data_IF_484910525514
#
_entry.id   IF_484910525514
#
_cell.length_a   1.000
_cell.length_b   1.000
_cell.length_c   1.000
_cell.angle_alpha   90.00
_cell.angle_beta   90.00
_cell.angle_gamma   90.00
#
_symmetry.space_group_name_H-M   'P 1'
#
loop_
_entity.id
_entity.type
_entity.pdbx_description
1 polymer ?
#
# COMPACT_ATOMS: atom_id res chain seq x y z
N UNK A 1 18.28 -14.57 -7.69
CA UNK A 1 17.24 -14.36 -6.47
C UNK A 1 17.88 -13.46 -5.27
N UNK A 2 17.73 -11.88 -5.95
CA UNK A 2 18.54 -11.03 -4.61
C UNK A 2 16.99 -11.16 -3.92
N UNK A 3 17.26 -11.62 -2.23
CA UNK A 3 16.69 -11.34 -1.14
C UNK A 3 16.70 -9.64 -0.71
N UNK A 4 15.91 -9.15 -0.90
CA UNK A 4 15.82 -7.39 -0.58
C UNK A 4 15.24 -7.17 0.54
N UNK A 5 15.55 -8.14 1.71
CA UNK A 5 14.89 -7.50 2.97
C UNK A 5 15.88 -7.65 4.11
N UNK A 6 15.91 -6.30 4.61
CA UNK A 6 17.01 -5.94 5.64
C UNK A 6 17.17 -6.70 7.03
N UNK A 7 16.23 -7.51 7.26
CA UNK A 7 16.46 -8.41 8.65
C UNK A 7 17.12 -9.67 8.69
N UNK A 8 17.18 -10.22 7.26
CA UNK A 8 17.82 -11.17 7.35
C UNK A 8 18.88 -12.09 5.99
N UNK A 9 19.48 -12.21 6.25
CA UNK A 9 20.82 -12.69 5.05
C UNK A 9 20.82 -13.67 4.39
N UNK A 10 19.69 -14.63 5.07
CA UNK A 10 19.52 -15.67 4.29
C UNK A 10 18.07 -16.34 4.00
N UNK A 11 18.17 -16.53 2.96
CA UNK A 11 16.77 -17.09 2.17
C UNK A 11 16.29 -18.25 3.26
N UNK A 12 14.63 -17.81 3.59
CA UNK A 12 13.59 -18.62 4.19
C UNK A 12 13.54 -19.94 3.14
N UNK A 13 13.05 -21.05 3.52
CA UNK A 13 13.12 -22.32 2.26
C UNK A 13 12.75 -23.34 2.68
N UNK A 14 12.36 -24.60 2.18
CA UNK A 14 12.20 -25.77 2.56
C UNK A 14 12.93 -26.45 3.51
N UNK A 15 14.53 -26.13 3.34
CA UNK A 15 15.17 -27.00 4.76
C UNK A 15 14.95 -25.82 5.90
N UNK A 16 14.83 -24.73 6.18
CA UNK A 16 14.39 -23.93 7.46
C UNK A 16 12.93 -24.49 8.04
N UNK A 17 11.91 -24.71 6.77
CA UNK A 17 10.41 -25.58 7.44
C UNK A 17 10.23 -26.71 7.89
N UNK A 18 11.32 -27.68 6.72
CA UNK A 18 11.37 -28.97 7.46
C UNK A 18 12.27 -29.11 8.82
N UNK A 19 13.25 -28.17 9.28
CA UNK A 19 13.96 -27.83 10.47
C UNK A 19 13.24 -27.10 11.51
N UNK A 20 11.67 -26.88 10.91
CA UNK A 20 10.87 -27.08 12.24
C UNK A 20 10.54 -24.99 12.40
N UNK A 21 10.86 -24.35 11.54
CA UNK A 21 10.62 -23.22 11.49
C UNK A 21 9.33 -22.91 10.89
N UNK A 22 8.30 -22.83 11.97
CA UNK A 22 6.53 -22.51 11.78
C UNK A 22 6.63 -20.83 11.66
N UNK A 23 5.91 -20.70 10.98
CA UNK A 23 4.78 -19.43 11.40
C UNK A 23 4.26 -19.36 12.25
N UNK A 24 2.98 -20.75 12.62
CA UNK A 24 1.96 -20.30 13.74
C UNK A 24 2.96 -20.60 14.77
N UNK A 25 3.85 -21.33 15.04
CA UNK A 25 4.76 -21.52 16.05
C UNK A 25 5.40 -19.85 16.78
N UNK A 26 4.88 -18.63 16.14
CA UNK A 26 5.53 -17.06 16.45
C UNK A 26 4.61 -16.58 16.87
N UNK A 27 3.15 -17.25 16.16
CA UNK A 27 2.18 -16.10 16.25
C UNK A 27 1.41 -16.33 18.11
N UNK A 28 1.38 -14.81 18.27
CA UNK A 28 0.94 -14.44 19.15
C UNK A 28 -0.66 -13.78 18.75
N UNK A 29 -1.35 -13.56 20.13
CA UNK A 29 -2.83 -12.68 19.59
C UNK A 29 -2.63 -11.40 18.68
N UNK A 30 -1.75 -11.04 19.08
CA UNK A 30 -0.98 -9.78 18.40
C UNK A 30 -0.32 -9.65 16.85
N UNK A 31 0.05 -10.97 16.73
CA UNK A 31 0.65 -11.07 15.49
C UNK A 31 -0.79 -10.41 14.23
N UNK A 32 -1.19 -9.87 14.22
CA UNK A 32 -2.18 -9.25 12.74
C UNK A 32 -1.51 -7.63 12.34
N UNK A 33 -1.97 -7.83 11.06
CA UNK A 33 -2.12 -6.99 10.27
C UNK A 33 -2.86 -5.56 10.39
N UNK A 34 -2.58 -4.27 10.72
CA UNK A 34 -3.58 -3.16 10.86
C UNK A 34 -3.10 -2.50 9.62
N UNK A 35 -4.25 -1.98 9.11
CA UNK A 35 -4.41 -0.63 7.92
C UNK A 35 -5.12 0.09 8.31
N UNK A 36 -4.47 1.50 8.91
CA UNK A 36 -4.78 2.71 8.98
C UNK A 36 -4.95 3.46 7.65
N UNK A 37 -6.82 3.77 7.63
CA UNK A 37 -6.98 4.60 5.85
C UNK A 37 -7.69 6.13 6.61
N UNK A 38 -8.05 6.74 5.33
CA UNK A 38 -8.56 7.73 5.23
C UNK A 38 -8.30 8.88 4.23
N UNK A 39 -8.74 9.97 4.19
CA UNK A 39 -7.97 11.08 3.52
C UNK A 39 -6.78 11.52 3.58
N UNK A 40 -6.19 12.37 2.44
CA UNK A 40 -4.78 12.78 1.95
C UNK A 40 -4.42 13.37 3.66
N UNK A 41 -5.32 14.46 4.29
CA UNK A 41 -4.72 14.82 5.73
C UNK A 41 -5.61 14.44 6.26
N UNK A 42 -6.03 13.34 6.74
CA UNK A 42 -6.67 12.85 8.21
C UNK A 42 -5.67 13.01 9.50
N UNK A 43 -4.56 12.56 9.31
CA UNK A 43 -3.69 12.41 10.64
C UNK A 43 -3.41 10.74 10.27
N UNK A 44 -4.06 10.21 9.24
CA UNK A 44 -3.07 8.57 9.78
C UNK A 44 -2.05 8.30 10.52
N UNK A 45 -1.09 8.81 9.58
CA UNK A 45 0.60 8.21 9.76
C UNK A 45 1.23 8.59 11.48
N UNK A 46 0.33 9.32 11.99
CA UNK A 46 0.89 9.88 13.90
C UNK A 46 -0.32 8.87 14.36
N UNK A 47 -1.55 8.59 13.86
CA UNK A 47 -2.21 7.72 14.61
C UNK A 47 -1.79 6.36 14.54
N UNK A 48 -1.22 6.22 13.42
CA UNK A 48 -0.72 4.52 12.99
C UNK A 48 0.36 4.32 13.60
N UNK A 49 1.38 5.26 13.88
CA UNK A 49 2.53 5.63 14.41
C UNK A 49 2.11 4.84 16.29
N UNK A 50 1.28 5.44 16.98
CA UNK A 50 1.04 5.91 17.99
C UNK A 50 0.51 4.66 18.66
N UNK A 51 -0.39 4.12 17.43
CA UNK A 51 -1.21 2.66 17.42
C UNK A 51 -0.25 1.36 17.92
N UNK A 52 1.06 1.27 16.97
CA UNK A 52 2.00 0.33 16.67
C UNK A 52 2.79 0.59 17.82
N UNK A 53 3.38 1.73 18.44
CA UNK A 53 4.05 1.75 19.47
C UNK A 53 3.36 1.43 20.80
N UNK A 54 2.04 1.84 21.42
CA UNK A 54 1.15 1.05 22.05
C UNK A 54 0.90 -0.51 22.04
N UNK A 55 0.97 -0.47 21.26
CA UNK A 55 0.52 -2.44 20.82
C UNK A 55 1.97 -3.40 20.94
N UNK A 56 3.11 -2.45 20.97
CA UNK A 56 4.26 -3.56 20.13
C UNK A 56 4.33 -4.01 18.88
N UNK A 57 3.74 -3.22 18.04
CA UNK A 57 3.64 -3.56 16.20
C UNK A 57 4.77 -2.76 15.58
N UNK A 58 4.97 -3.16 14.48
CA UNK A 58 6.23 -2.86 13.46
C UNK A 58 5.23 -1.35 12.87
N UNK A 59 5.41 -0.38 12.83
CA UNK A 59 4.99 0.55 11.92
C UNK A 59 5.44 0.83 10.62
N UNK A 60 4.55 0.60 9.61
CA UNK A 60 5.21 0.99 8.14
C UNK A 60 4.43 2.01 7.86
N UNK A 61 5.56 3.26 7.35
CA UNK A 61 4.97 4.64 7.30
C UNK A 61 4.65 4.32 5.48
N UNK A 62 3.98 5.17 5.48
CA UNK A 62 3.48 5.45 3.82
C UNK A 62 4.20 5.04 2.85
N UNK A 63 3.68 4.24 1.74
CA UNK A 63 4.90 3.96 0.68
C UNK A 63 4.78 4.99 0.08
N UNK A 64 5.95 6.04 -0.65
CA UNK A 64 5.74 7.17 -1.50
C UNK A 64 6.39 6.14 -2.37
N UNK A 65 6.82 7.09 -3.46
CA UNK A 65 7.24 6.85 -5.20
C UNK A 65 9.09 6.63 -4.90
N UNK A 66 9.49 6.47 -3.63
CA UNK A 66 10.52 6.14 -3.47
C UNK A 66 10.62 4.83 -2.52
N UNK A 67 9.95 4.33 -2.24
CA UNK A 67 9.69 3.44 -0.94
C UNK A 67 10.90 2.05 -2.16
N UNK A 68 11.15 1.77 -3.28
CA UNK A 68 11.73 0.43 -3.42
C UNK A 68 13.24 0.79 -3.79
N UNK A 69 13.48 2.09 -3.62
CA UNK A 69 14.79 3.07 -3.36
C UNK A 69 15.10 3.25 -1.63
N UNK A 70 14.50 3.02 -1.06
CA UNK A 70 14.99 2.62 0.35
C UNK A 70 15.22 1.01 1.07
N UNK A 71 14.13 0.29 0.65
CA UNK A 71 14.57 -0.91 1.00
C UNK A 71 15.65 -1.69 0.03
N UNK A 72 15.99 -1.05 -1.09
CA UNK A 72 17.26 -1.66 -2.06
C UNK A 72 18.50 -1.00 -1.21
N UNK A 73 19.91 -1.68 -1.24
CA UNK A 73 21.02 -1.52 -0.13
C UNK A 73 21.26 -0.31 -0.19
N UNK A 74 21.29 0.24 -1.30
CA UNK A 74 22.06 1.95 -1.10
C UNK A 74 21.28 3.42 -0.34
N UNK A 75 20.14 2.97 -0.20
CA UNK A 75 19.08 4.05 0.62
C UNK A 75 19.01 5.35 -0.59
N UNK A 76 19.65 5.35 -1.53
CA UNK A 76 20.00 6.75 -2.30
C UNK A 76 18.61 7.11 -2.85
N UNK A 77 18.35 7.72 -3.10
CA UNK A 77 17.59 8.61 -3.68
C UNK A 77 17.85 8.60 -5.43
N UNK A 78 16.90 7.83 -6.02
CA UNK A 78 17.07 7.34 -7.35
C UNK A 78 16.61 9.09 -8.31
N UNK A 79 16.98 8.83 -9.37
CA UNK A 79 16.95 10.22 -10.40
C UNK A 79 15.29 9.48 -10.88
N UNK A 80 14.03 10.51 -11.03
CA UNK A 80 12.65 10.48 -11.22
C UNK A 80 12.95 9.68 -12.98
N UNK A 81 14.07 9.76 -13.13
CA UNK A 81 13.91 8.57 -14.99
C UNK A 81 13.99 7.37 -14.51
N UNK A 82 14.70 7.05 -13.39
CA UNK A 82 14.74 5.43 -12.87
C UNK A 82 13.51 4.97 -12.20
N UNK A 83 12.77 5.78 -11.77
CA UNK A 83 11.28 5.68 -10.83
C UNK A 83 10.60 5.69 -11.78
N UNK A 84 10.30 5.21 -12.35
CA UNK A 84 8.94 5.50 -13.08
C UNK A 84 8.72 6.43 -13.74
N UNK A 85 9.64 7.53 -13.91
CA UNK A 85 8.99 8.83 -14.69
C UNK A 85 7.69 9.36 -13.90
N UNK A 86 7.70 9.28 -12.55
CA UNK A 86 6.63 9.65 -11.93
C UNK A 86 6.92 10.84 -10.87
N UNK A 87 6.11 11.93 -10.34
CA UNK A 87 6.40 12.94 -9.79
C UNK A 87 5.04 13.72 -9.17
N UNK A 88 4.80 13.89 -7.92
CA UNK A 88 3.61 14.01 -6.97
C UNK A 88 3.63 15.25 -7.57
N UNK A 89 4.15 16.33 -7.59
CA UNK A 89 4.22 17.62 -7.73
C UNK A 89 3.40 18.13 -9.53
N UNK A 90 4.33 17.07 -10.49
CA UNK A 90 3.78 17.18 -11.92
C UNK A 90 2.12 16.74 -11.84
N UNK A 91 1.71 15.99 -11.27
CA UNK A 91 0.30 15.46 -11.08
C UNK A 91 -0.27 16.39 -10.46
N UNK A 92 0.03 17.30 -9.86
CA UNK A 92 -0.94 18.08 -8.87
C UNK A 92 -0.89 19.73 -9.60
N UNK A 93 0.34 19.56 -10.40
CA UNK A 93 0.17 21.01 -11.69
C UNK A 93 -0.60 20.90 -12.55
N UNK A 94 -0.70 19.69 -13.06
CA UNK A 94 -0.89 19.75 -14.36
C UNK A 94 -1.49 17.51 -14.82
N UNK A 95 -2.60 17.74 -13.45
CA UNK A 95 -3.26 16.51 -13.86
C UNK A 95 -3.84 15.99 -14.90
N UNK A 96 -4.30 16.42 -15.75
CA UNK A 96 -4.87 16.30 -17.29
C UNK A 96 -3.55 16.51 -18.78
N UNK A 97 -2.50 16.30 -18.11
CA UNK A 97 -1.15 16.36 -18.90
C UNK A 97 -1.71 14.61 -20.21
N UNK A 98 -1.11 15.22 -21.18
CA UNK A 98 -1.42 14.12 -22.61
C UNK A 98 -0.32 13.24 -22.33
N UNK A 99 0.77 13.11 -21.68
CA UNK A 99 1.44 12.29 -21.14
C UNK A 99 1.40 10.86 -20.89
N UNK A 100 -0.13 10.96 -19.70
CA UNK A 100 -0.56 9.82 -19.59
C UNK A 100 0.53 9.69 -18.19
N UNK A 101 1.25 10.68 -17.44
CA UNK A 101 2.17 10.40 -16.16
C UNK A 101 0.69 10.73 -15.20
N UNK A 102 -0.53 11.09 -15.07
CA UNK A 102 -1.44 10.60 -13.75
C UNK A 102 -1.71 9.04 -13.35
N UNK A 103 -1.63 8.43 -14.58
CA UNK A 103 -1.94 6.85 -14.69
C UNK A 103 -0.77 6.32 -14.66
N UNK A 104 0.65 6.45 -15.12
CA UNK A 104 1.68 6.12 -14.77
C UNK A 104 2.38 6.15 -13.04
N UNK A 105 1.88 7.55 -12.77
CA UNK A 105 2.21 7.60 -11.12
C UNK A 105 1.42 6.60 -10.60
N UNK A 106 0.07 6.92 -10.56
CA UNK A 106 -0.63 6.00 -9.55
C UNK A 106 -0.35 4.30 -9.88
N UNK A 107 -0.12 3.56 -11.26
CA UNK A 107 0.56 2.32 -11.41
C UNK A 107 1.31 2.02 -10.48
N UNK A 108 2.84 3.11 -10.41
CA UNK A 108 3.86 3.22 -10.15
C UNK A 108 3.65 2.89 -8.00
N UNK A 109 2.92 3.46 -7.71
CA UNK A 109 2.15 4.10 -7.03
C UNK A 109 1.89 2.63 -5.82
N UNK A 110 1.02 1.83 -6.54
CA UNK A 110 0.14 0.54 -6.64
C UNK A 110 1.35 -0.38 -6.76
N UNK A 111 2.69 -0.74 -7.78
CA UNK A 111 3.35 -1.61 -7.19
C UNK A 111 3.94 -1.53 -6.02
N UNK A 112 4.53 -0.18 -5.53
CA UNK A 112 5.38 0.15 -4.28
C UNK A 112 4.28 -0.28 -3.23
N UNK A 113 3.19 -0.49 -3.27
CA UNK A 113 2.36 -0.64 -2.15
C UNK A 113 2.30 -2.11 -2.00
N UNK A 114 1.89 -2.37 -3.46
CA UNK A 114 2.02 -4.30 -3.41
C UNK A 114 3.28 -4.70 -2.41
N UNK A 115 4.32 -4.19 -2.97
CA UNK A 115 5.49 -4.27 -2.67
C UNK A 115 5.87 -3.89 -0.66
N UNK A 116 5.49 -2.72 -0.11
CA UNK A 116 5.44 -2.85 1.03
C UNK A 116 4.38 -3.91 1.61
N UNK A 117 3.36 -3.72 1.22
CA UNK A 117 2.73 -5.28 1.44
C UNK A 117 2.99 -6.59 1.84
N UNK A 118 4.32 -6.83 0.81
CA UNK A 118 4.80 -8.14 0.60
C UNK A 118 5.96 -8.16 1.94
N UNK A 119 6.43 -7.04 2.71
CA UNK A 119 7.58 -6.77 3.28
C UNK A 119 6.87 -7.02 4.70
N UNK A 120 5.49 -6.21 4.77
CA UNK A 120 4.81 -5.92 5.98
C UNK A 120 4.37 -7.65 6.33
N UNK A 121 4.10 -8.60 5.50
CA UNK A 121 3.54 -10.05 5.88
C UNK A 121 4.64 -11.08 5.57
N UNK A 122 5.91 -10.29 5.13
CA UNK A 122 7.15 -11.24 5.20
C UNK A 122 7.67 -10.86 6.98
N UNK A 123 7.66 -9.74 7.16
CA UNK A 123 8.03 -9.74 8.76
C UNK A 123 7.31 -9.72 9.61
N UNK A 124 5.79 -10.10 9.42
CA UNK A 124 5.39 -10.68 9.93
C UNK A 124 5.12 -12.39 10.19
N UNK A 125 5.14 -13.04 9.44
CA UNK A 125 5.44 -14.73 9.14
C UNK A 125 6.88 -14.85 9.36
N UNK A 126 8.10 -13.87 9.63
CA UNK A 126 9.27 -14.09 10.00
C UNK A 126 9.43 -14.45 11.57
N UNK A 127 9.23 -13.13 12.15
CA UNK A 127 9.22 -13.04 13.30
C UNK A 127 7.99 -13.12 14.52
N UNK A 128 7.00 -13.15 14.15
CA UNK A 128 5.58 -12.94 14.37
C UNK A 128 4.97 -11.89 14.97
N UNK A 129 5.55 -10.70 15.12
CA UNK A 129 5.11 -9.32 15.12
C UNK A 129 4.05 -8.75 14.26
N UNK A 130 3.35 -8.25 14.94
CA UNK A 130 2.46 -7.65 14.44
C UNK A 130 2.60 -6.41 13.99
N UNK A 131 1.55 -5.90 13.05
CA UNK A 131 2.52 -4.93 11.80
C UNK A 131 1.58 -4.02 11.45
N UNK A 132 1.35 -2.37 11.84
CA UNK A 132 0.11 -1.27 11.30
C UNK A 132 1.17 -0.71 10.76
N UNK A 133 0.26 -0.50 9.26
CA UNK A 133 0.76 0.49 7.90
C UNK A 133 -0.56 1.26 7.90
N UNK A 134 0.08 2.35 7.00
CA UNK A 134 -0.33 3.05 6.31
C UNK A 134 -1.15 2.92 4.89
N UNK A 135 -2.24 2.78 4.70
CA UNK A 135 -3.22 2.92 3.83
C UNK A 135 -2.62 1.64 2.90
N UNK A 136 -3.31 0.42 2.53
CA UNK A 136 -3.25 -1.02 2.18
C UNK A 136 -3.42 -0.63 0.21
N UNK A 137 -2.83 -2.08 -0.61
CA UNK A 137 -2.83 -1.65 -1.65
C UNK A 137 -4.43 -1.90 -2.17
N UNK A 138 -5.24 -2.66 -1.01
CA UNK A 138 -6.57 -2.65 -1.56
C UNK A 138 -7.59 -1.20 -1.45
N UNK A 139 -7.48 -0.26 -0.85
CA UNK A 139 -7.62 1.12 -1.08
C UNK A 139 -6.97 2.07 -1.85
N UNK A 140 -6.25 1.10 -2.46
CA UNK A 140 -5.69 2.06 -3.50
C UNK A 140 -6.80 2.63 -4.59
N UNK A 141 -7.51 1.73 -4.97
CA UNK A 141 -8.40 1.78 -6.42
C UNK A 141 -9.66 3.51 -5.70
N UNK A 142 -9.11 3.63 -5.22
CA UNK A 142 -10.53 4.93 -4.37
C UNK A 142 -9.53 5.98 -4.98
N UNK A 143 -8.49 5.99 -5.31
CA UNK A 143 -7.59 7.51 -5.50
C UNK A 143 -8.26 7.01 -7.58
N UNK A 144 -7.81 6.13 -7.85
CA UNK A 144 -8.28 5.84 -9.01
C UNK A 144 -9.72 6.13 -9.94
N UNK A 145 -10.83 5.36 -9.18
CA UNK A 145 -11.99 5.75 -9.14
C UNK A 145 -12.20 7.41 -9.24
N UNK A 146 -11.56 7.98 -8.16
CA UNK A 146 -11.40 9.69 -7.91
C UNK A 146 -10.79 10.87 -9.31
N UNK A 147 -9.64 9.57 -9.79
CA UNK A 147 -9.41 10.14 -10.78
C UNK A 147 -10.14 10.09 -12.02
N UNK A 148 -10.48 8.91 -12.42
CA UNK A 148 -11.30 8.87 -13.04
C UNK A 148 -13.02 9.39 -13.61
N UNK A 149 -13.01 9.86 -12.40
CA UNK A 149 -14.68 10.79 -11.81
C UNK A 149 -14.37 12.18 -12.69
N UNK A 150 -13.30 12.41 -12.54
CA UNK A 150 -12.58 13.86 -12.55
C UNK A 150 -12.04 13.95 -13.66
N UNK A 151 -11.81 12.91 -14.54
CA UNK A 151 -11.48 13.09 -15.90
C UNK A 151 -9.46 13.15 -16.43
N UNK A 152 -8.95 12.90 -14.88
CA UNK A 152 -8.05 12.62 -15.49
C UNK A 152 -7.13 11.57 -15.75
N UNK A 153 -7.75 10.70 -16.15
CA UNK A 153 -7.62 9.08 -16.56
C UNK A 153 -8.67 8.54 -17.84
N UNK A 154 -8.38 8.02 -18.73
CA UNK A 154 -9.02 7.29 -19.62
C UNK A 154 -9.68 6.13 -19.02
N UNK A 155 -10.47 5.57 -19.31
CA UNK A 155 -11.29 4.15 -19.14
C UNK A 155 -10.41 3.30 -19.44
N UNK A 156 -9.93 3.29 -20.35
CA UNK A 156 -8.76 1.90 -21.13
C UNK A 156 -7.46 1.73 -19.58
N UNK A 157 -7.44 3.00 -18.70
CA UNK A 157 -6.20 3.01 -17.45
C UNK A 157 -7.35 2.43 -16.74
N UNK A 158 -8.76 2.85 -16.49
CA UNK A 158 -9.17 2.22 -15.10
C UNK A 158 -9.31 0.73 -15.47
N UNK A 159 -9.39 -0.10 -16.62
CA UNK A 159 -9.94 -1.43 -16.78
C UNK A 159 -8.46 -2.21 -16.87
N UNK A 160 -7.13 -1.43 -17.22
CA UNK A 160 -5.89 -2.03 -17.15
C UNK A 160 -5.65 -2.22 -15.83
N UNK A 161 -5.58 -1.15 -14.69
CA UNK A 161 -5.61 -1.39 -13.12
C UNK A 161 -6.64 -2.12 -12.96
N UNK A 162 -7.89 -2.88 -13.06
CA UNK A 162 -8.35 -3.69 -12.64
C UNK A 162 -7.91 -5.20 -12.64
N UNK A 163 -7.32 -5.33 -13.73
CA UNK A 163 -6.94 -6.65 -14.17
C UNK A 163 -5.50 -6.86 -13.31
N UNK A 164 -4.63 -5.82 -13.46
CA UNK A 164 -3.30 -6.00 -12.09
C UNK A 164 -3.63 -5.57 -10.83
N UNK A 165 -5.24 -5.12 -10.40
CA UNK A 165 -5.61 -5.23 -8.89
C UNK A 165 -6.05 -6.52 -8.58
N UNK A 166 -6.87 -7.40 -9.23
CA UNK A 166 -7.22 -8.78 -9.64
C UNK A 166 -6.21 -9.97 -9.45
N UNK A 167 -5.65 -9.66 -10.10
CA UNK A 167 -4.36 -10.73 -10.32
C UNK A 167 -3.57 -10.87 -8.96
N UNK A 168 -3.29 -9.48 -9.13
CA UNK A 168 -1.63 -8.64 -7.59
C UNK A 168 -2.12 -8.93 -6.29
N UNK A 169 -3.57 -8.72 -6.05
CA UNK A 169 -4.14 -8.93 -4.68
C UNK A 169 -4.69 -9.93 -4.27
N UNK A 170 -5.38 -10.77 -5.18
CA UNK A 170 -5.32 -12.52 -5.16
C UNK A 170 -4.42 -13.43 -4.23
N UNK A 171 -3.36 -12.67 -4.35
CA UNK A 171 -2.00 -13.90 -3.88
C UNK A 171 -2.11 -13.55 -2.46
N UNK A 172 -2.36 -12.36 -1.97
CA UNK A 172 -2.41 -11.81 -0.67
C UNK A 172 -3.20 -12.16 0.36
N UNK A 173 -3.22 -11.97 1.67
CA UNK A 173 -4.24 -12.38 2.65
C UNK A 173 -4.93 -10.87 3.00
N UNK A 174 -6.07 -10.41 3.12
CA UNK A 174 -6.69 -9.13 3.23
C UNK A 174 -5.74 -8.86 4.58
N UNK A 175 -5.98 -7.49 5.41
CA UNK A 175 -5.19 -7.08 6.56
C UNK A 175 -6.55 -7.58 7.39
N UNK A 176 -6.01 -7.78 8.72
CA UNK A 176 -7.22 -7.97 9.71
C UNK A 176 -8.28 -7.33 10.61
N UNK A 177 -7.48 -5.86 10.60
CA UNK A 177 -7.87 -5.08 11.15
C UNK A 177 -8.32 -3.79 9.78
N UNK A 178 -8.86 -2.71 9.50
CA UNK A 178 -8.87 -1.36 9.21
C UNK A 178 -9.76 -0.29 9.90
N UNK A 179 -8.63 0.53 10.28
CA UNK A 179 -9.22 1.64 10.78
C UNK A 179 -9.28 3.03 9.80
N UNK A 180 -10.45 3.45 9.59
CA UNK A 180 -10.96 4.17 8.70
C UNK A 180 -11.27 5.90 9.71
N UNK A 181 -10.74 6.27 9.26
CA UNK A 181 -10.38 8.05 9.68
C UNK A 181 -11.32 9.41 8.86
N UNK A 182 -13.07 8.86 9.50
CA UNK A 182 -13.77 10.11 8.88
C UNK A 182 -12.98 11.27 8.72
N UNK A 183 -13.05 12.31 8.40
CA UNK A 183 -12.44 14.01 8.03
C UNK A 183 -13.39 14.59 6.89
N UNK A 184 -14.11 15.84 7.35
CA UNK A 184 -14.92 16.13 6.25
C UNK A 184 -14.20 16.67 5.06
N UNK A 185 -14.45 16.56 3.75
CA UNK A 185 -13.89 17.55 2.78
C UNK A 185 -13.48 18.61 2.98
N UNK A 186 -14.42 19.34 3.77
CA UNK A 186 -13.56 21.23 3.98
C UNK A 186 -12.76 21.04 4.71
N UNK A 187 -12.92 20.13 6.10
CA UNK A 187 -11.66 20.54 6.93
C UNK A 187 -10.32 19.65 6.52
N UNK A 188 -10.30 18.96 6.22
CA UNK A 188 -9.15 18.06 4.92
C UNK A 188 -8.79 19.15 4.28
N UNK A 189 -8.97 19.69 3.63
CA UNK A 189 -9.40 20.97 2.48
C UNK A 189 -8.73 22.01 3.39
N UNK A 190 -8.75 22.96 4.53
CA UNK A 190 -7.94 23.56 5.56
C UNK A 190 -7.01 22.76 5.60
N UNK A 191 -6.56 21.55 6.52
CA UNK A 191 -5.72 21.28 6.69
C UNK A 191 -4.84 21.30 6.07
N UNK A 192 -4.72 21.12 4.49
CA UNK A 192 -3.88 21.11 3.49
C UNK A 192 -3.22 22.47 3.18
N UNK A 193 -4.32 23.49 3.27
CA UNK A 193 -3.69 25.02 2.88
C UNK A 193 -3.07 25.19 4.01
N UNK A 194 -3.29 24.79 5.13
CA UNK A 194 -2.11 25.29 6.47
C UNK A 194 -0.59 24.52 6.70
N UNK A 195 -0.85 22.80 6.17
CA UNK A 195 0.27 22.41 6.74
C UNK A 195 0.88 21.24 4.86
N UNK A 196 -0.09 21.80 4.09
CA UNK A 196 0.06 20.82 2.94
C UNK A 196 1.32 21.40 2.07
N UNK A 197 2.20 20.50 1.25
CA UNK A 197 2.85 21.73 0.36
C UNK A 197 2.24 22.12 -0.53
N UNK A 198 3.08 22.97 -1.37
CA UNK A 198 2.58 23.96 -2.40
C UNK A 198 1.97 23.45 -3.76
N UNK A 199 2.15 22.48 -3.63
CA UNK A 199 1.58 21.68 -5.03
C UNK A 199 0.17 21.19 -4.55
N UNK A 200 0.07 20.48 -3.02
CA UNK A 200 -1.16 19.58 -2.59
C UNK A 200 -2.15 20.50 -2.06
N UNK A 201 -1.73 22.19 -2.14
CA UNK A 201 -2.43 23.10 -1.91
C UNK A 201 -3.65 23.16 -3.30
N UNK A 202 -3.33 22.60 -4.20
CA UNK A 202 -3.91 22.76 -5.73
C UNK A 202 -4.91 21.97 -5.73
N UNK A 203 -4.93 20.85 -4.72
CA UNK A 203 -6.43 19.44 -5.06
C UNK A 203 -7.52 20.91 -5.04
N UNK A 204 -8.22 19.87 -6.40
CA UNK A 204 -10.00 19.88 -5.80
C UNK A 204 -10.52 19.50 -5.29
N UNK A 205 -11.41 19.90 -4.72
CA UNK A 205 -12.32 19.86 -3.55
C UNK A 205 -13.61 18.99 -3.95
N UNK A 206 -13.46 18.72 -5.36
CA UNK A 206 -13.80 18.07 -5.93
C UNK A 206 -13.33 16.61 -5.98
N UNK A 207 -12.15 16.16 -6.45
CA UNK A 207 -11.95 15.21 -6.01
C UNK A 207 -11.70 14.93 -4.96
N UNK A 208 -11.25 15.64 -3.68
CA UNK A 208 -11.33 15.26 -1.92
C UNK A 208 -12.81 14.33 -2.13
N UNK A 209 -13.85 14.91 -2.75
CA UNK A 209 -14.94 14.63 -2.34
C UNK A 209 -15.29 13.22 -2.83
N UNK A 210 -14.84 12.96 -4.12
CA UNK A 210 -14.75 11.61 -4.69
C UNK A 210 -14.17 10.35 -3.58
N UNK A 211 -13.23 10.71 -3.70
CA UNK A 211 -12.17 10.23 -2.76
C UNK A 211 -13.10 9.54 -1.53
N UNK A 212 -13.72 10.18 -0.40
CA UNK A 212 -14.34 9.79 0.31
C UNK A 212 -15.20 9.11 -0.03
N UNK A 213 -16.22 9.98 -1.10
CA UNK A 213 -17.42 8.89 -1.58
C UNK A 213 -17.12 7.62 -1.91
N UNK A 214 -15.88 7.00 -2.74
CA UNK A 214 -15.54 5.85 -2.49
C UNK A 214 -15.00 5.06 -1.69
N UNK A 215 -14.62 5.40 -0.54
CA UNK A 215 -13.78 4.83 0.82
C UNK A 215 -15.28 4.43 0.99
N UNK A 216 -16.60 5.59 0.98
CA UNK A 216 -17.72 4.81 2.21
C UNK A 216 -18.80 4.20 1.32
N UNK A 217 -18.59 4.45 0.07
CA UNK A 217 -19.54 3.95 -1.09
C UNK A 217 -19.25 2.34 -1.45
N UNK A 218 -17.41 2.17 -1.57
CA UNK A 218 -17.29 0.98 -2.21
C UNK A 218 -16.37 0.28 -1.24
N UNK A 219 -15.11 0.82 -0.73
CA UNK A 219 -13.53 0.31 0.16
C UNK A 219 -14.68 -0.35 1.13
N UNK A 220 -15.43 0.45 2.13
CA UNK A 220 -15.50 0.49 3.43
C UNK A 220 -16.52 -1.41 3.40
N UNK A 221 -17.66 -0.81 2.26
CA UNK A 221 -18.52 -2.52 2.55
C UNK A 221 -17.68 -3.23 1.69
N UNK A 222 -16.74 -3.55 1.08
CA UNK A 222 -15.93 -4.98 0.13
C UNK A 222 -15.28 -5.23 1.21
N UNK A 223 -14.61 -4.28 1.93
CA UNK A 223 -13.39 -4.83 3.15
C UNK A 223 -14.04 -5.36 4.23
N UNK A 224 -15.22 -4.86 4.32
CA UNK A 224 -15.76 -5.57 5.53
C UNK A 224 -16.48 -6.63 5.37
N UNK A 225 -16.84 -7.24 4.35
CA UNK A 225 -16.08 -8.51 4.20
C UNK A 225 -16.08 -9.94 4.78
N UNK A 226 -14.47 -9.27 4.59
CA UNK A 226 -13.03 -9.78 4.87
C UNK A 226 -12.36 -9.88 6.15
N UNK A 227 -12.39 -8.39 6.41
CA UNK A 227 -11.44 -7.89 7.55
C UNK A 227 -12.83 -7.18 8.48
N UNK A 228 -12.25 -7.26 9.80
CA UNK A 228 -13.00 -5.87 11.22
C UNK A 228 -12.62 -4.45 10.44
N UNK A 229 -13.52 -3.75 10.68
CA UNK A 229 -13.69 -2.42 10.15
C UNK A 229 -14.32 -1.72 11.54
N UNK A 230 -13.00 -0.74 12.04
CA UNK A 230 -13.62 0.63 12.98
C UNK A 230 -13.60 2.12 11.90
N UNK A 231 -14.30 2.35 12.74
CA UNK A 231 -14.77 3.88 11.83
C UNK A 231 -15.19 5.19 12.85
N UNK A 232 -13.65 5.80 12.54
CA UNK A 232 -13.53 6.69 13.64
C UNK A 232 -13.58 8.25 13.21
N UNK A 233 -14.26 9.12 14.30
CA UNK A 233 -14.20 11.20 13.38
C UNK A 233 -12.66 11.70 14.00
N UNK A 234 -12.66 12.34 13.10
CA UNK A 234 -11.26 13.18 13.14
C UNK A 234 -11.28 13.37 14.94
N UNK A 235 -12.07 13.62 15.53
CA UNK A 235 -11.50 14.18 17.12
C UNK A 235 -11.64 12.56 18.06
N UNK A 236 -12.54 11.53 17.62
CA UNK A 236 -11.99 10.65 18.53
C UNK A 236 -11.09 10.27 18.02
N UNK A 237 -10.07 10.16 17.12
CA UNK A 237 -8.73 9.63 16.21
C UNK A 237 -7.58 9.90 17.09
N UNK A 238 -8.23 10.91 18.07
CA UNK A 238 -6.80 11.59 18.74
C UNK A 238 -7.21 10.95 20.05
N UNK A 239 -7.90 10.10 20.36
CA UNK A 239 -8.13 9.32 21.33
C UNK A 239 -7.71 8.52 21.08
N UNK A 240 -6.63 7.58 21.42
CA UNK A 240 -5.76 6.78 21.07
C UNK A 240 -5.88 5.40 22.03
N UNK A 241 -6.17 5.60 23.41
CA UNK A 241 -6.19 4.36 24.29
C UNK A 241 -7.74 3.93 24.31
N UNK A 242 -8.87 4.72 23.67
CA UNK A 242 -10.20 4.37 23.48
C UNK A 242 -9.96 3.34 22.13
N UNK A 243 -9.21 3.77 21.24
CA UNK A 243 -8.86 3.11 20.26
C UNK A 243 -8.20 1.24 20.10
N UNK A 244 -7.35 1.72 21.19
CA UNK A 244 -6.88 0.17 21.35
C UNK A 244 -7.69 -0.92 22.27
N UNK A 245 -8.56 -0.38 23.46
CA UNK A 245 -9.41 -0.62 24.17
C UNK A 245 -10.45 -1.73 23.08
N UNK A 246 -11.37 -0.36 22.23
CA UNK A 246 -11.71 -1.28 20.88
C UNK A 246 -11.43 -2.48 20.52
N UNK A 247 -10.10 -2.33 19.93
CA UNK A 247 -9.43 -3.09 19.20
C UNK A 247 -9.32 -4.83 20.16
N UNK A 248 -8.58 -4.31 21.39
CA UNK A 248 -8.81 -5.61 22.60
C UNK A 248 -10.27 -6.16 22.63
N UNK A 249 -11.17 -6.09 22.46
CA UNK A 249 -12.72 -6.24 22.33
C UNK A 249 -12.83 -6.91 21.10
N UNK A 250 -12.85 -6.80 19.93
CA UNK A 250 -12.78 -7.46 18.72
C UNK A 250 -12.21 -8.84 18.50
N UNK A 251 -13.28 -9.46 17.96
CA UNK A 251 -12.73 -10.93 17.85
C UNK A 251 -12.32 -11.38 15.94
N UNK A 252 -11.36 -11.77 15.89
CA UNK A 252 -10.87 -11.87 14.58
C UNK A 252 -11.16 -12.94 14.35
N UNK A 253 -12.73 -13.47 13.87
CA UNK A 253 -13.57 -14.30 13.55
C UNK A 253 -13.12 -14.31 11.93
N UNK A 254 -13.38 -13.47 10.74
CA UNK A 254 -13.67 -13.14 9.67
C UNK A 254 -11.97 -12.96 8.61
N UNK A 255 -12.81 -13.83 7.47
CA UNK A 255 -11.24 -13.73 6.58
C UNK A 255 -10.72 -15.14 6.47
N UNK A 256 -9.69 -15.32 5.41
CA UNK A 256 -9.25 -16.38 5.18
C UNK A 256 -8.14 -17.05 6.31
N UNK A 257 -8.10 -15.78 7.26
CA UNK A 257 -6.68 -16.00 8.07
C UNK A 257 -6.98 -16.95 9.66
N UNK A 258 -8.31 -17.61 9.46
CA UNK A 258 -8.49 -18.29 10.04
C UNK A 258 -8.31 -19.77 9.54
N UNK A 259 -8.24 -19.96 8.12
CA UNK A 259 -8.46 -21.11 7.19
C UNK A 259 -7.17 -21.59 7.07
N UNK A 260 -6.36 -20.31 7.39
CA UNK A 260 -4.56 -20.50 6.86
C UNK A 260 -3.99 -21.95 7.78
N UNK A 261 -2.92 -22.42 7.48
CA UNK A 261 -2.44 -23.40 8.09
C UNK A 261 -0.64 -23.52 7.61
N UNK A 262 0.06 -24.02 8.23
CA UNK A 262 1.76 -23.77 8.59
C UNK A 262 1.96 -24.12 7.10
N UNK A 263 1.81 -25.05 6.23
CA UNK A 263 1.44 -24.69 4.94
C UNK A 263 1.64 -24.05 3.68
N UNK A 264 0.28 -23.26 4.16
CA UNK A 264 -0.27 -22.17 3.42
C UNK A 264 0.84 -20.85 3.79
N UNK A 265 0.99 -20.87 4.95
CA UNK A 265 1.82 -19.39 5.42
C UNK A 265 3.58 -19.81 4.88
N UNK A 266 3.91 -20.99 4.58
CA UNK A 266 5.39 -21.66 4.26
C UNK A 266 5.31 -21.38 2.69
N UNK A 267 4.03 -21.36 1.74
CA UNK A 267 3.87 -20.63 0.72
C UNK A 267 4.35 -19.26 0.66
N UNK A 268 2.97 -18.49 1.31
CA UNK A 268 2.63 -16.96 1.29
C UNK A 268 4.31 -16.38 1.60
N UNK A 269 5.00 -17.07 2.82
CA UNK A 269 5.97 -16.71 2.91
C UNK A 269 7.40 -16.50 1.88
N UNK A 270 7.68 -17.91 0.94
CA UNK A 270 8.02 -18.50 0.05
C UNK A 270 7.77 -17.00 -1.25
N UNK A 271 6.61 -16.94 -1.57
CA UNK A 271 5.96 -15.85 -2.58
C UNK A 271 6.83 -14.58 -1.81
N UNK A 272 6.35 -13.76 -0.86
CA UNK A 272 6.33 -12.29 -0.13
C UNK A 272 8.07 -12.11 -0.41
N UNK A 273 9.02 -13.22 -0.09
CA UNK A 273 10.09 -13.06 -0.11
C UNK A 273 10.71 -12.79 -1.16
N UNK A 274 9.98 -13.10 -2.44
CA UNK A 274 10.87 -13.03 -3.84
C UNK A 274 10.06 -12.29 -4.73
N UNK A 275 10.42 -10.41 -4.36
CA UNK A 275 10.25 -9.21 -4.61
C UNK A 275 9.92 -9.44 -6.06
N UNK A 276 10.08 -9.89 -6.80
CA UNK A 276 10.64 -9.96 -8.53
C UNK A 276 9.12 -10.66 -8.80
N UNK A 277 8.84 -11.39 -8.59
CA UNK A 277 7.94 -12.61 -8.27
C UNK A 277 6.57 -11.29 -8.44
N UNK A 278 6.55 -11.22 -6.63
CA UNK A 278 5.52 -10.10 -6.37
C UNK A 278 5.16 -8.99 -6.94
N UNK A 279 6.23 -8.65 -8.16
CA UNK A 279 5.73 -7.29 -9.05
C UNK A 279 5.49 -8.03 -10.28
N UNK A 280 5.44 -9.32 -10.98
CA UNK A 280 5.85 -9.98 -12.11
C UNK A 280 4.13 -9.37 -12.33
N UNK A 281 3.06 -9.66 -11.33
CA UNK A 281 1.58 -9.10 -11.70
C UNK A 281 1.23 -7.38 -12.22
N UNK A 282 2.17 -6.92 -11.69
CA UNK A 282 2.14 -5.35 -12.01
C UNK A 282 2.55 -5.00 -13.38
N UNK A 283 3.34 -5.94 -14.03
CA UNK A 283 4.08 -5.68 -15.07
C UNK A 283 3.28 -6.49 -16.07
N UNK A 284 1.38 -6.46 -16.01
CA UNK A 284 0.99 -7.42 -17.25
C UNK A 284 1.59 -6.52 -18.67
N UNK A 285 1.73 -7.55 -19.45
CA UNK A 285 1.74 -7.20 -21.22
C UNK A 285 0.79 -6.85 -21.88
N UNK A 286 -0.03 -5.84 -21.28
CA UNK A 286 -1.07 -4.84 -21.96
C UNK A 286 -0.61 -3.63 -22.54
N UNK A 287 -0.42 -3.29 -23.74
CA UNK A 287 0.34 -2.20 -24.03
C UNK A 287 -0.73 -0.90 -24.36
N UNK A 288 -0.72 -0.09 -23.12
CA UNK A 288 -1.65 1.27 -22.80
C UNK A 288 -0.29 2.36 -23.28
N UNK A 289 -0.84 3.32 -24.19
CA UNK A 289 0.11 4.74 -24.49
C UNK A 289 0.67 4.88 -22.89
N UNK A 290 0.13 5.17 -22.15
CA UNK A 290 0.50 6.07 -20.69
C UNK A 290 1.58 5.03 -20.09
N UNK A 291 1.72 4.19 -19.79
CA UNK A 291 2.77 3.26 -19.14
C UNK A 291 3.94 2.46 -20.35
N UNK A 292 3.50 1.89 -21.63
CA UNK A 292 4.29 1.29 -22.50
C UNK A 292 5.65 2.37 -22.90
N UNK A 293 6.49 1.51 -22.20
CA UNK A 293 8.00 2.14 -22.69
C UNK A 293 8.63 1.89 -23.98
N UNK A 294 9.06 3.09 -25.03
CA UNK A 294 9.70 2.34 -26.12
C UNK A 294 11.00 1.27 -26.13
N UNK A 295 11.14 0.39 -26.57
CA UNK A 295 11.97 -0.50 -26.63
C UNK A 295 13.48 0.38 -26.24
N UNK A 296 13.68 0.85 -27.76
CA UNK A 296 15.55 1.96 -27.76
C UNK A 296 15.07 3.01 -26.45
N UNK A 297 13.93 3.26 -25.71
CA UNK A 297 14.01 4.58 -24.51
C UNK A 297 14.36 3.58 -23.03
N UNK A 298 13.75 2.58 -23.24
CA UNK A 298 14.21 1.30 -22.19
C UNK A 298 15.42 1.16 -22.25
N UNK A 299 15.85 1.03 -23.17
CA UNK A 299 17.37 0.32 -23.53
C UNK A 299 18.32 0.99 -22.98
N UNK A 300 18.07 2.82 -23.24
CA UNK A 300 18.89 3.48 -23.00
C UNK A 300 19.25 3.93 -21.70
N UNK A 301 17.63 4.02 -20.67
CA UNK A 301 17.44 4.05 -19.32
C UNK A 301 18.12 2.64 -18.60
N UNK A 302 18.35 1.72 -19.21
CA UNK A 302 18.74 0.76 -18.48
C UNK A 302 20.06 0.86 -17.92
N UNK A 303 20.81 0.80 -19.87
CA UNK A 303 22.16 1.01 -19.33
C UNK A 303 22.63 2.24 -18.61
N UNK A 304 21.99 3.06 -18.75
CA UNK A 304 22.17 4.48 -17.74
C UNK A 304 22.20 3.91 -16.32
N UNK A 305 20.95 3.26 -16.03
CA UNK A 305 20.96 2.81 -14.22
C UNK A 305 21.99 2.07 -13.87
N UNK A 306 22.43 0.97 -14.78
CA UNK A 306 23.63 0.48 -14.74
C UNK A 306 24.99 1.00 -14.82
N UNK A 307 25.07 2.39 -14.99
CA UNK A 307 26.28 3.05 -14.79
C UNK A 307 26.08 3.92 -13.56
N UNK A 308 25.34 4.41 -13.15
CA UNK A 308 25.14 4.65 -11.49
C UNK A 308 25.53 3.29 -10.71
#
# INVERSE_FOLDING_TARGET
RIHVSPEHNLQYGWLAYMLGDRAMKKFTDYSKVFTVEGNLASGKGKLAQQIAEKLGMKYFPEADIHYINRITADGTLLHEKFNGFCNLERFYNDPKCADGHSYRMQAWLFGNRVLQYADALEHLLATGQGVVMERSPYSDFVFLDAMFKQGYIHKRCLDHYKEIKEISISEFLPPHLVIYIDVPVPDVQKRLQDNGEPYEKKVSPSYLQYIEDAYKKTFLPEISESSEVLQYTATEAEDVEKIIEDIEYLKFDKGPWTEQDDVSFHHLRLYVQEKDGVLDPTALPLFIPEVTIGGSEFDKIYYEYRSV
#
